data_IF_285486530971
#
_entry.id   IF_285486530971
#
_cell.length_a   1.000
_cell.length_b   1.000
_cell.length_c   1.000
_cell.angle_alpha   90.00
_cell.angle_beta   90.00
_cell.angle_gamma   90.00
#
_symmetry.space_group_name_H-M   'P 1'
#
loop_
_entity.id
_entity.type
_entity.pdbx_description
1 polymer ?
#
# COMPACT_ATOMS: atom_id res chain seq x y z
N UNK A 1 -4.71 -29.21 12.10
CA UNK A 1 -4.38 -27.90 12.50
C UNK A 1 -3.27 -27.90 12.10
N UNK A 2 -3.36 -26.23 11.33
CA UNK A 2 -1.87 -25.75 10.73
C UNK A 2 -0.64 -25.91 12.07
N UNK A 3 0.48 -26.47 11.92
CA UNK A 3 1.09 -26.77 12.72
C UNK A 3 2.00 -24.94 12.43
N UNK A 4 2.36 -24.69 13.65
CA UNK A 4 2.44 -23.32 14.32
C UNK A 4 4.43 -23.49 13.75
N UNK A 5 4.51 -23.01 12.23
CA UNK A 5 6.20 -22.91 12.04
C UNK A 5 7.28 -22.17 13.43
N UNK A 6 7.73 -22.85 13.46
CA UNK A 6 9.16 -22.56 14.46
C UNK A 6 10.33 -21.30 13.94
N UNK A 7 10.06 -22.00 12.14
CA UNK A 7 11.38 -21.13 11.27
C UNK A 7 10.15 -19.53 10.61
N UNK A 8 10.85 -18.96 10.12
CA UNK A 8 10.54 -17.84 9.51
C UNK A 8 10.49 -18.88 7.85
N UNK A 9 9.53 -18.24 7.33
CA UNK A 9 9.30 -18.70 6.10
C UNK A 9 10.28 -18.28 4.60
N UNK A 10 11.11 -17.82 4.69
CA UNK A 10 12.22 -18.01 4.38
C UNK A 10 13.78 -19.04 4.64
N UNK A 11 13.99 -19.51 6.04
CA UNK A 11 14.04 -20.75 6.52
C UNK A 11 13.69 -21.53 6.36
N UNK A 12 12.38 -21.82 6.41
CA UNK A 12 11.98 -22.93 5.74
C UNK A 12 11.57 -23.14 4.44
N UNK A 13 11.71 -22.19 3.43
CA UNK A 13 12.14 -22.06 1.87
C UNK A 13 13.61 -22.61 1.93
N UNK A 14 14.50 -22.64 2.66
CA UNK A 14 15.80 -22.90 2.49
C UNK A 14 15.77 -24.26 3.09
N UNK A 15 15.55 -24.70 4.18
CA UNK A 15 15.20 -25.90 4.80
C UNK A 15 14.83 -26.89 3.76
N UNK A 16 13.56 -27.26 2.91
CA UNK A 16 12.89 -27.69 2.25
C UNK A 16 13.97 -27.87 0.69
N UNK A 17 14.70 -27.10 0.23
CA UNK A 17 15.56 -26.74 -0.71
C UNK A 17 16.55 -28.05 -0.73
N UNK A 18 17.23 -27.67 0.48
CA UNK A 18 18.09 -28.49 1.43
C UNK A 18 18.00 -30.05 1.48
N UNK A 19 16.47 -29.85 1.86
CA UNK A 19 16.38 -31.66 2.32
C UNK A 19 15.99 -32.49 0.71
N UNK A 20 15.73 -31.16 -0.34
CA UNK A 20 15.34 -32.61 -1.27
C UNK A 20 16.43 -32.47 -2.47
N UNK A 21 17.36 -31.78 -2.09
CA UNK A 21 18.77 -31.96 -3.04
C UNK A 21 19.30 -32.82 -2.40
N UNK A 22 19.49 -32.76 -0.83
CA UNK A 22 20.20 -34.07 -0.21
C UNK A 22 19.65 -35.38 -0.64
N UNK A 23 18.02 -35.43 -0.84
CA UNK A 23 17.93 -36.93 -1.33
C UNK A 23 18.30 -37.03 -3.19
N UNK A 24 18.09 -36.08 -3.80
CA UNK A 24 18.72 -36.14 -5.49
C UNK A 24 20.69 -36.56 -5.48
N UNK A 25 21.14 -35.37 -4.51
CA UNK A 25 22.79 -36.01 -4.15
C UNK A 25 23.39 -36.84 -3.45
N UNK A 26 22.51 -37.61 -2.55
CA UNK A 26 22.80 -38.66 -2.08
C UNK A 26 22.58 -40.27 -2.13
N UNK A 27 23.21 -40.85 -2.89
CA UNK A 27 22.25 -42.02 -3.39
C UNK A 27 22.18 -43.19 -1.70
N UNK A 28 22.91 -43.16 -0.53
CA UNK A 28 22.06 -43.33 0.29
C UNK A 28 20.79 -43.20 0.94
N UNK A 29 20.88 -41.70 1.05
CA UNK A 29 19.17 -41.20 0.91
C UNK A 29 18.63 -41.56 0.03
N UNK A 30 18.56 -41.30 -1.40
CA UNK A 30 17.51 -41.57 -2.36
C UNK A 30 17.30 -42.89 -2.10
N UNK A 31 18.20 -43.75 -2.20
CA UNK A 31 17.79 -45.37 -1.57
C UNK A 31 16.74 -45.69 -0.80
N UNK A 32 17.09 -45.02 0.55
CA UNK A 32 15.92 -45.04 1.89
C UNK A 32 14.34 -44.52 1.53
N UNK A 33 14.80 -43.25 0.45
CA UNK A 33 13.67 -42.67 0.66
C UNK A 33 12.79 -43.15 -0.39
N UNK A 34 13.41 -44.12 -1.38
CA UNK A 34 12.25 -44.90 -2.46
C UNK A 34 12.17 -46.06 -1.73
N UNK A 35 12.69 -46.88 -0.73
CA UNK A 35 11.79 -47.44 -0.02
C UNK A 35 10.97 -47.38 0.89
N UNK A 36 10.81 -45.97 1.16
CA UNK A 36 9.38 -45.11 1.44
C UNK A 36 8.74 -44.83 0.63
N UNK A 37 8.61 -45.30 -0.69
CA UNK A 37 7.60 -44.43 -1.96
C UNK A 37 8.41 -43.49 -2.42
N UNK A 38 9.05 -42.85 -1.70
CA UNK A 38 9.92 -40.75 -2.74
C UNK A 38 10.27 -41.56 -3.89
N UNK A 39 9.75 -42.11 -5.08
CA UNK A 39 10.55 -41.87 -6.30
C UNK A 39 10.55 -40.43 -6.92
N UNK A 40 10.77 -40.51 -8.20
CA UNK A 40 11.77 -39.20 -9.47
C UNK A 40 10.07 -38.45 -9.17
N UNK A 41 8.89 -39.19 -8.91
CA UNK A 41 7.68 -38.64 -9.86
C UNK A 41 7.31 -37.08 -8.37
N UNK A 42 6.82 -38.28 -7.48
CA UNK A 42 7.25 -37.50 -6.52
C UNK A 42 7.99 -36.69 -5.49
N UNK A 43 9.65 -36.64 -5.91
CA UNK A 43 10.49 -36.17 -5.42
C UNK A 43 10.37 -34.34 -6.86
N UNK A 44 9.57 -34.80 -7.90
CA UNK A 44 9.52 -33.90 -8.73
C UNK A 44 8.61 -32.92 -8.21
N UNK A 45 7.29 -33.31 -7.88
CA UNK A 45 6.14 -32.74 -7.38
C UNK A 45 6.52 -31.86 -6.11
N UNK A 46 7.31 -32.59 -5.38
CA UNK A 46 8.05 -31.61 -3.95
C UNK A 46 8.81 -30.24 -4.47
N UNK A 47 9.98 -30.88 -5.25
CA UNK A 47 10.87 -29.68 -6.00
C UNK A 47 9.44 -28.61 -7.03
N UNK A 48 8.14 -28.86 -7.33
CA UNK A 48 7.41 -27.85 -8.36
C UNK A 48 6.48 -27.83 -7.13
N UNK A 49 5.95 -28.01 -6.00
CA UNK A 49 5.66 -27.40 -4.55
C UNK A 49 6.64 -25.84 -4.52
N UNK A 50 8.19 -26.48 -4.43
CA UNK A 50 9.14 -25.64 -3.55
C UNK A 50 9.40 -24.24 -4.40
N UNK A 51 9.09 -24.43 -5.92
CA UNK A 51 8.94 -23.55 -7.25
C UNK A 51 8.42 -22.54 -7.01
N UNK A 52 6.96 -23.17 -6.73
CA UNK A 52 5.58 -22.44 -6.70
C UNK A 52 5.76 -21.73 -5.58
N UNK A 53 6.31 -21.64 -4.10
CA UNK A 53 5.82 -21.24 -2.85
C UNK A 53 7.21 -20.16 -3.11
N UNK A 54 8.39 -20.50 -3.47
CA UNK A 54 9.14 -19.48 -3.40
C UNK A 54 8.80 -17.99 -4.62
N UNK A 55 8.06 -18.28 -5.44
CA UNK A 55 7.37 -17.74 -6.64
C UNK A 55 6.68 -16.91 -6.07
N UNK A 56 5.64 -17.38 -5.16
CA UNK A 56 4.63 -16.62 -4.05
C UNK A 56 5.05 -15.91 -3.35
N UNK A 57 6.35 -16.33 -2.31
CA UNK A 57 6.75 -15.71 -1.36
C UNK A 57 7.41 -13.71 -1.88
N UNK A 58 8.12 -14.39 -3.09
CA UNK A 58 8.92 -13.36 -3.79
C UNK A 58 8.08 -12.23 -4.26
N UNK A 59 6.71 -12.73 -4.86
CA UNK A 59 5.83 -11.47 -5.58
C UNK A 59 5.41 -10.98 -4.37
N UNK A 60 4.81 -11.24 -2.92
CA UNK A 60 3.97 -11.25 -2.12
C UNK A 60 5.47 -10.00 -1.49
N UNK A 61 6.74 -10.16 -1.82
CA UNK A 61 7.59 -9.15 -1.23
C UNK A 61 7.73 -8.06 -2.03
N UNK A 62 7.20 -7.87 -3.32
CA UNK A 62 7.56 -7.26 -3.97
C UNK A 62 6.41 -6.33 -4.09
N UNK A 63 4.85 -6.73 -3.94
CA UNK A 63 3.42 -6.23 -3.73
C UNK A 63 3.45 -5.26 -2.42
N UNK A 64 4.35 -5.65 -1.40
CA UNK A 64 4.57 -5.22 0.25
C UNK A 64 5.32 -3.84 -0.46
N UNK A 65 6.64 -3.89 -0.95
CA UNK A 65 7.40 -3.14 -1.54
C UNK A 65 6.62 -1.81 -2.28
N UNK A 66 5.87 -2.40 -3.24
CA UNK A 66 5.12 -1.34 -4.35
C UNK A 66 3.89 -0.77 -3.12
N UNK A 67 2.67 -1.81 -2.48
CA UNK A 67 2.20 -0.76 -1.56
C UNK A 67 2.82 0.52 -0.57
N UNK A 68 3.73 0.14 -0.21
CA UNK A 68 4.87 0.91 0.70
C UNK A 68 5.09 2.27 -0.07
N UNK A 69 5.51 2.32 -0.85
CA UNK A 69 5.96 3.06 -2.06
C UNK A 69 4.92 3.87 -2.40
N UNK A 70 3.52 3.00 -2.98
CA UNK A 70 2.43 4.29 -2.61
C UNK A 70 1.95 4.75 -1.22
N UNK A 71 1.96 4.45 -0.35
CA UNK A 71 1.70 4.85 0.62
C UNK A 71 2.55 6.16 0.79
N UNK A 72 4.10 5.70 0.51
CA UNK A 72 4.53 7.27 1.06
C UNK A 72 4.24 8.38 0.23
N UNK A 73 4.35 8.00 -1.08
CA UNK A 73 3.72 9.12 -1.95
C UNK A 73 2.05 9.90 -1.89
N UNK A 74 1.40 8.99 -1.02
CA UNK A 74 0.36 9.92 -0.48
C UNK A 74 0.91 10.09 0.31
N UNK A 75 1.36 9.99 1.25
CA UNK A 75 1.12 10.52 2.56
C UNK A 75 2.22 12.02 2.53
N UNK A 76 3.17 12.00 1.46
CA UNK A 76 3.79 13.04 1.39
C UNK A 76 2.83 14.06 0.50
N UNK A 77 2.05 13.96 -0.93
CA UNK A 77 1.67 14.83 -1.66
C UNK A 77 0.08 15.09 -0.64
N UNK A 78 -0.23 14.55 0.62
CA UNK A 78 -1.37 14.42 1.49
C UNK A 78 -0.58 16.10 2.65
N UNK A 79 0.47 15.77 3.02
CA UNK A 79 1.06 16.67 4.11
C UNK A 79 1.28 17.86 3.22
N UNK A 80 2.11 17.52 2.30
CA UNK A 80 1.78 19.13 1.49
C UNK A 80 0.75 19.82 1.00
N UNK A 81 0.06 19.65 0.32
CA UNK A 81 -1.48 19.75 0.72
C UNK A 81 -2.18 20.48 1.79
N UNK A 82 -1.50 19.61 2.86
CA UNK A 82 -2.15 20.39 4.34
C UNK A 82 -1.54 21.65 4.85
N UNK A 83 -0.16 21.46 4.57
CA UNK A 83 0.70 22.76 4.48
C UNK A 83 0.38 24.26 4.33
N UNK A 84 0.21 23.46 2.49
CA UNK A 84 -0.76 24.62 2.02
C UNK A 84 -1.76 25.46 2.43
N UNK A 85 -2.48 24.61 2.57
CA UNK A 85 -4.09 24.96 2.90
C UNK A 85 -4.22 25.70 4.20
N UNK A 86 -3.67 24.76 4.97
CA UNK A 86 -3.38 25.52 6.66
C UNK A 86 -2.38 26.93 6.56
N UNK A 87 -1.90 27.49 5.79
CA UNK A 87 -1.57 28.86 4.86
C UNK A 87 -2.24 29.79 4.54
N UNK A 88 -3.03 29.37 3.55
CA UNK A 88 -3.98 29.64 2.93
C UNK A 88 -5.44 29.84 3.56
N UNK A 89 -5.99 29.05 4.45
CA UNK A 89 -6.93 29.03 5.73
C UNK A 89 -6.97 30.28 6.50
N UNK A 90 -5.36 30.19 6.85
CA UNK A 90 -5.36 31.66 7.63
C UNK A 90 -5.73 33.05 7.12
N UNK A 91 -4.78 32.80 6.00
CA UNK A 91 -4.65 33.94 5.40
C UNK A 91 -6.20 34.22 4.79
N UNK A 92 -7.15 33.44 4.40
CA UNK A 92 -8.29 33.62 4.03
C UNK A 92 -9.09 33.96 5.35
N UNK A 93 -9.10 33.53 6.54
CA UNK A 93 -9.74 34.33 7.81
C UNK A 93 -9.72 35.63 8.23
N UNK A 94 -8.48 35.56 7.80
CA UNK A 94 -7.74 37.36 7.92
C UNK A 94 -8.45 38.44 7.19
N UNK A 95 -8.43 37.74 5.92
CA UNK A 95 -9.37 38.42 4.77
C UNK A 95 -10.50 38.80 5.05
N UNK A 96 -11.56 37.89 5.03
CA UNK A 96 -12.98 37.67 5.22
C UNK A 96 -13.30 37.72 6.44
N UNK A 97 -12.40 38.28 7.77
CA UNK A 97 -12.89 38.08 9.34
C UNK A 97 -14.35 38.66 9.75
N UNK A 98 -14.72 39.94 8.43
CA UNK A 98 -16.04 41.07 8.57
C UNK A 98 -16.90 39.88 8.10
N UNK A 99 -16.60 39.08 6.70
CA UNK A 99 -17.64 38.74 5.65
C UNK A 99 -18.01 37.53 6.21
N UNK A 100 -18.79 36.96 7.23
CA UNK A 100 -19.69 35.83 7.26
C UNK A 100 -20.37 34.67 6.41
N UNK A 101 -20.63 35.18 5.18
CA UNK A 101 -21.40 34.65 4.33
C UNK A 101 -19.95 34.09 3.49
N UNK A 102 -18.66 35.26 2.76
CA UNK A 102 -17.90 34.78 2.39
C UNK A 102 -16.75 33.30 3.32
N UNK A 103 -17.14 33.57 4.55
CA UNK A 103 -16.16 32.62 5.24
C UNK A 103 -17.31 31.39 5.62
N UNK A 104 -18.28 31.43 5.44
CA UNK A 104 -18.86 30.28 5.30
C UNK A 104 -18.94 29.54 4.00
N UNK A 105 -19.01 30.03 2.59
CA UNK A 105 -18.90 29.83 1.50
C UNK A 105 -17.96 29.32 1.39
N UNK A 106 -16.32 29.58 1.62
CA UNK A 106 -15.18 29.12 1.53
C UNK A 106 -14.90 27.84 2.38
N UNK A 107 -16.08 27.39 3.79
CA UNK A 107 -15.48 26.63 4.83
C UNK A 107 -14.77 27.28 5.01
N UNK A 108 -14.45 28.53 6.04
CA UNK A 108 -13.35 28.74 6.75
C UNK A 108 -13.98 28.93 8.17
N UNK A 109 -15.42 28.66 8.63
CA UNK A 109 -15.79 29.03 9.83
C UNK A 109 -15.42 27.15 10.39
N UNK A 110 -15.65 27.22 12.20
CA UNK A 110 -15.37 26.10 12.46
C UNK A 110 -13.71 25.66 12.48
N UNK A 111 -13.42 24.28 13.05
CA UNK A 111 -12.45 23.59 12.95
C UNK A 111 -12.14 22.68 11.62
N UNK A 112 -10.84 22.11 11.72
CA UNK A 112 -10.91 21.01 10.32
C UNK A 112 -11.21 20.10 10.74
N UNK A 113 -12.05 18.87 9.84
CA UNK A 113 -12.38 17.65 10.18
C UNK A 113 -11.11 16.71 10.16
N UNK A 114 -10.73 15.88 11.34
CA UNK A 114 -9.82 14.97 11.31
C UNK A 114 -9.60 14.15 10.19
N UNK A 115 -10.89 13.18 9.65
CA UNK A 115 -11.33 12.51 9.06
C UNK A 115 -10.75 12.78 7.82
N UNK A 116 -10.15 12.45 6.83
CA UNK A 116 -9.34 12.19 5.55
C UNK A 116 -10.19 13.04 4.26
N UNK A 117 -11.89 11.80 4.16
CA UNK A 117 -12.63 12.20 3.44
C UNK A 117 -13.26 14.09 3.60
N UNK A 118 -13.55 13.76 5.09
CA UNK A 118 -14.23 14.96 5.55
C UNK A 118 -13.19 16.26 4.86
N UNK A 119 -12.09 16.05 5.51
CA UNK A 119 -11.00 17.53 5.22
C UNK A 119 -10.61 17.83 3.97
N UNK A 120 -10.74 16.54 2.72
CA UNK A 120 -10.04 16.74 1.67
C UNK A 120 -11.35 17.55 0.82
N UNK A 121 -13.19 17.08 1.18
CA UNK A 121 -14.13 18.04 0.90
C UNK A 121 -13.53 19.42 1.21
N UNK A 122 -13.35 19.72 2.41
CA UNK A 122 -13.34 21.01 2.71
C UNK A 122 -12.51 21.63 2.41
N UNK A 123 -11.22 21.15 1.79
CA UNK A 123 -10.01 21.84 1.05
C UNK A 123 -10.64 22.15 -0.76
N UNK A 124 -11.32 20.91 -0.66
CA UNK A 124 -12.04 21.26 -2.12
C UNK A 124 -12.95 22.12 -2.47
N UNK A 125 -13.87 22.54 -1.27
CA UNK A 125 -14.44 23.66 -1.51
C UNK A 125 -13.86 25.06 -1.51
N UNK A 126 -12.87 24.92 -0.60
CA UNK A 126 -12.13 26.28 -0.67
C UNK A 126 -11.64 26.58 -2.07
N UNK A 127 -11.03 25.55 -2.52
CA UNK A 127 -10.28 26.25 -3.84
C UNK A 127 -11.40 26.37 -5.05
N UNK A 128 -12.32 25.30 -5.06
CA UNK A 128 -13.48 25.62 -6.01
C UNK A 128 -13.58 27.11 -5.68
N UNK A 129 -14.23 27.29 -4.81
CA UNK A 129 -14.84 28.57 -4.62
C UNK A 129 -13.84 29.79 -4.92
N UNK A 130 -12.72 29.53 -4.76
CA UNK A 130 -11.92 30.49 -4.84
C UNK A 130 -11.20 30.72 -6.22
N UNK A 131 -11.14 29.79 -6.62
CA UNK A 131 -11.19 29.62 -8.49
C UNK A 131 -12.34 30.16 -9.23
N UNK A 132 -13.69 30.36 -8.81
CA UNK A 132 -14.49 30.85 -9.46
C UNK A 132 -15.07 32.38 -9.28
N UNK A 133 -14.46 32.61 -7.75
CA UNK A 133 -15.60 33.88 -7.44
C UNK A 133 -14.46 35.23 -8.06
N UNK A 134 -14.75 36.03 -8.79
CA UNK A 134 -13.27 36.71 -8.67
C UNK A 134 -13.20 37.68 -7.84
N UNK A 135 -14.53 37.92 -7.13
CA UNK A 135 -14.49 38.95 -5.50
C UNK A 135 -13.66 38.37 -4.83
N UNK A 136 -13.78 36.84 -4.51
CA UNK A 136 -12.37 36.43 -3.49
C UNK A 136 -11.48 36.02 -3.86
N UNK A 137 -11.06 35.84 -5.40
CA UNK A 137 -9.80 36.08 -6.15
C UNK A 137 -8.99 37.18 -5.92
N UNK A 138 -9.65 38.56 -6.45
CA UNK A 138 -9.15 39.50 -5.81
C UNK A 138 -8.79 40.42 -4.32
N UNK A 139 -9.42 39.37 -2.95
CA UNK A 139 -9.06 39.69 -1.95
C UNK A 139 -7.82 39.05 -1.07
N UNK A 140 -7.79 37.29 -2.07
CA UNK A 140 -6.76 36.70 -2.06
C UNK A 140 -5.19 36.98 -2.55
N UNK A 141 -5.27 37.42 -3.50
CA UNK A 141 -4.00 38.04 -4.42
C UNK A 141 -3.59 39.04 -3.44
N UNK A 142 -4.05 39.81 -2.44
CA UNK A 142 -3.41 40.84 -1.64
C UNK A 142 -3.00 40.51 -0.67
N UNK A 143 -2.94 39.08 -0.13
CA UNK A 143 -2.14 38.26 0.86
C UNK A 143 -0.98 36.93 0.39
N UNK A 144 -1.09 37.52 -1.36
CA UNK A 144 -0.25 36.46 -2.16
C UNK A 144 -0.65 34.99 -2.05
N UNK A 145 -1.93 34.88 -2.76
CA UNK A 145 -3.16 33.96 -2.86
C UNK A 145 -3.28 34.20 -3.67
N UNK A 146 -2.20 34.02 -5.13
CA UNK A 146 -2.49 33.99 -6.70
C UNK A 146 -3.16 33.37 -7.21
N UNK A 147 -4.06 33.38 -8.61
CA UNK A 147 -4.33 32.20 -9.21
C UNK A 147 -3.59 31.30 -9.84
N UNK A 148 -2.33 31.22 -10.28
CA UNK A 148 -1.12 30.14 -10.33
C UNK A 148 -1.01 29.85 -8.78
N UNK A 149 -1.40 30.35 -7.84
CA UNK A 149 -1.52 29.01 -6.32
C UNK A 149 -2.48 28.65 -6.52
N UNK A 150 -3.68 28.81 -6.91
CA UNK A 150 -4.98 28.55 -6.40
C UNK A 150 -5.14 27.24 -7.59
N UNK A 151 -4.47 27.25 -8.58
CA UNK A 151 -4.49 26.29 -9.81
C UNK A 151 -3.66 25.04 -9.38
N UNK A 152 -2.41 25.60 -9.15
CA UNK A 152 -1.19 24.82 -9.06
C UNK A 152 -2.21 23.92 -7.55
N UNK A 153 -2.82 24.36 -6.67
CA UNK A 153 -2.80 23.75 -5.77
C UNK A 153 -4.51 22.80 -5.72
N UNK A 154 -5.10 23.29 -7.07
CA UNK A 154 -6.36 22.40 -7.57
C UNK A 154 -5.27 21.09 -8.27
N UNK A 155 -4.52 21.30 -8.97
CA UNK A 155 -3.79 20.11 -9.31
C UNK A 155 -3.27 19.28 -8.33
N UNK A 156 -2.74 20.15 -7.77
CA UNK A 156 -2.13 19.13 -6.38
C UNK A 156 -3.16 18.24 -5.13
N UNK A 157 -4.33 18.55 -5.29
CA UNK A 157 -5.51 17.75 -5.13
C UNK A 157 -5.79 16.71 -5.93
N UNK A 158 -6.24 17.00 -7.60
CA UNK A 158 -6.02 15.89 -8.13
C UNK A 158 -5.35 14.13 -7.97
N UNK A 159 -3.83 14.94 -7.82
CA UNK A 159 -2.75 14.35 -7.88
C UNK A 159 -2.38 13.58 -6.55
N UNK A 160 -3.51 13.64 -5.60
CA UNK A 160 -3.32 13.18 -4.31
C UNK A 160 -4.69 12.43 -4.24
N UNK A 161 -5.35 12.70 -5.06
CA UNK A 161 -6.78 11.94 -5.28
C UNK A 161 -6.31 10.64 -5.93
N UNK A 162 -5.83 10.55 -6.99
CA UNK A 162 -4.96 9.64 -7.63
C UNK A 162 -4.12 8.84 -6.80
N UNK A 163 -3.33 9.79 -6.17
CA UNK A 163 -1.91 8.76 -5.60
C UNK A 163 -2.46 8.12 -4.48
N UNK A 164 -4.00 8.46 -3.67
CA UNK A 164 -4.68 7.02 -2.70
C UNK A 164 -5.65 6.31 -3.30
N UNK A 165 -6.31 6.71 -4.66
CA UNK A 165 -6.77 5.69 -5.58
C UNK A 165 -5.72 4.48 -6.17
N UNK A 166 -4.54 5.02 -6.05
CA UNK A 166 -3.10 3.47 -6.09
C UNK A 166 -2.58 3.11 -5.21
N UNK A 167 -2.49 3.57 -3.92
CA UNK A 167 -2.30 2.89 -2.64
C UNK A 167 -2.97 2.00 -2.42
N UNK A 168 -4.82 2.35 -3.04
CA UNK A 168 -5.69 1.68 -1.98
C UNK A 168 -5.61 0.13 -3.10
N UNK A 169 -5.67 0.41 -4.58
CA UNK A 169 -5.17 -0.58 -5.39
C UNK A 169 -4.09 -1.77 -5.19
N UNK A 170 -2.32 -1.14 -4.58
CA UNK A 170 -1.49 -1.58 -4.27
C UNK A 170 -1.81 -2.94 -2.86
N UNK A 171 -2.69 -2.16 -1.63
CA UNK A 171 -3.49 -2.58 -0.90
C UNK A 171 -3.77 -3.67 -1.03
N UNK A 172 -4.77 -3.67 -1.87
CA UNK A 172 -5.71 -4.93 -2.07
C UNK A 172 -4.87 -5.46 -3.31
N UNK A 173 -3.92 -5.63 -3.86
CA UNK A 173 -3.08 -6.57 -4.78
C UNK A 173 -2.16 -7.44 -3.36
N UNK A 174 -1.04 -6.67 -2.53
CA UNK A 174 -0.40 -7.34 -1.22
C UNK A 174 -1.32 -7.85 -0.73
N UNK A 175 -2.75 -7.95 -0.36
CA UNK A 175 -3.71 -8.36 0.43
C UNK A 175 -3.89 -9.99 -0.17
N UNK A 176 -4.13 -9.95 -1.70
CA UNK A 176 -4.29 -11.63 -2.31
C UNK A 176 -3.20 -11.66 -2.54
N UNK A 177 -1.48 -11.15 -3.04
CA UNK A 177 -0.53 -12.25 -2.76
C UNK A 177 -0.30 -12.41 -1.34
N UNK A 178 -0.39 -12.23 -0.79
CA UNK A 178 -0.32 -12.73 1.03
C UNK A 178 -1.29 -13.39 1.03
N UNK A 179 -2.40 -14.19 0.52
CA UNK A 179 -3.60 -15.21 0.50
C UNK A 179 -2.87 -16.10 -0.04
N UNK A 180 -2.82 -15.72 -1.53
CA UNK A 180 -1.55 -16.50 -2.91
C UNK A 180 -0.21 -17.46 -2.22
N UNK A 181 0.60 -16.73 -1.08
CA UNK A 181 1.65 -17.21 -0.62
C UNK A 181 1.27 -18.13 0.72
N UNK A 182 0.26 -17.96 1.72
CA UNK A 182 0.09 -18.39 2.18
C UNK A 182 -0.85 -19.86 2.11
N UNK A 183 -1.53 -19.61 1.19
CA UNK A 183 -2.00 -21.34 0.39
C UNK A 183 -0.34 -22.12 0.10
N UNK A 184 0.16 -21.33 -0.99
CA UNK A 184 1.56 -21.96 -1.13
C UNK A 184 2.30 -22.64 -0.11
N UNK A 185 2.45 -21.68 0.55
CA UNK A 185 2.83 -22.56 1.78
C UNK A 185 2.03 -23.82 2.74
N UNK A 186 1.15 -23.33 2.72
CA UNK A 186 0.07 -24.25 3.48
C UNK A 186 0.15 -25.75 2.40
N UNK A 187 0.27 -26.22 1.25
CA UNK A 187 0.27 -27.04 0.07
C UNK A 187 2.02 -27.44 0.51
N UNK A 188 2.65 -26.71 0.01
CA UNK A 188 4.49 -27.39 0.55
C UNK A 188 4.67 -28.01 1.89
N UNK A 189 4.19 -27.07 3.35
CA UNK A 189 4.28 -27.71 4.43
C UNK A 189 3.13 -28.81 4.34
N UNK A 190 2.41 -29.15 4.02
CA UNK A 190 1.64 -30.71 4.55
C UNK A 190 2.61 -31.70 3.39
N UNK A 191 2.98 -31.29 2.18
CA UNK A 191 4.54 -32.31 1.59
C UNK A 191 5.16 -32.60 2.60
N UNK A 192 5.70 -31.60 2.77
CA UNK A 192 7.18 -31.72 3.86
C UNK A 192 7.07 -32.38 5.02
N UNK A 193 5.74 -32.14 5.67
CA UNK A 193 5.56 -32.90 6.57
C UNK A 193 5.05 -34.45 6.56
N UNK A 194 4.72 -34.89 5.35
CA UNK A 194 4.80 -36.58 4.87
C UNK A 194 6.49 -36.81 4.91
N UNK A 195 7.08 -35.86 3.92
CA UNK A 195 8.78 -36.36 3.27
C UNK A 195 9.22 -36.34 4.62
N UNK A 196 8.92 -35.69 6.16
CA UNK A 196 9.70 -36.14 7.22
C UNK A 196 9.31 -36.99 8.07
N UNK A 197 8.08 -37.33 8.37
CA UNK A 197 7.38 -38.59 8.95
C UNK A 197 7.90 -39.96 8.62
#
# INVERSE_FOLDING_TARGET
>A
MATKRTLTEAEALEQYRVSLENVENQTEIATIMAEFGYDETLLTEGKTLLTKTRQAFDFNKKEDDETSEAYKNFTELKENLAKTYTLHRKKGKVIFRKDILTLNKLSLSGSLPTAYIKWLEVVKKFYTVASADSDVQSKLVRLKITTEEINGTIQLITNLELARAEYLREKGESQDATKLKDKAFGEIDDWMSEFYA
#
